data_IF_385681977655
#
_entry.id   IF_385681977655
#
_cell.length_a   1.000
_cell.length_b   1.000
_cell.length_c   1.000
_cell.angle_alpha   90.00
_cell.angle_beta   90.00
_cell.angle_gamma   90.00
#
_symmetry.space_group_name_H-M   'P 1'
#
loop_
_entity.id
_entity.type
_entity.pdbx_description
1 polymer ?
#
# COMPACT_ATOMS: atom_id res chain seq x y z
N UNK A 1 -19.51 -17.88 -5.79
CA UNK A 1 -19.72 -17.15 -7.12
C UNK A 1 -18.06 -16.79 -7.43
N UNK A 2 -17.63 -17.66 -7.91
CA UNK A 2 -15.71 -16.77 -8.26
C UNK A 2 -16.03 -15.68 -8.88
N UNK A 3 -15.26 -14.63 -8.88
CA UNK A 3 -15.46 -13.40 -10.18
C UNK A 3 -13.97 -13.64 -10.60
N UNK A 4 -14.85 -12.95 -12.27
CA UNK A 4 -14.49 -13.46 -13.60
C UNK A 4 -13.64 -11.96 -13.53
N UNK A 5 -12.65 -11.79 -13.38
CA UNK A 5 -11.67 -10.86 -13.59
C UNK A 5 -10.87 -11.10 -15.31
N UNK A 6 -11.54 -10.02 -15.54
CA UNK A 6 -11.52 -9.56 -17.42
C UNK A 6 -10.43 -8.66 -17.28
N UNK A 7 -9.77 -8.30 -18.71
CA UNK A 7 -8.72 -7.58 -18.84
C UNK A 7 -8.97 -5.97 -18.29
N UNK A 8 -10.68 -5.46 -18.75
CA UNK A 8 -10.87 -4.48 -18.77
C UNK A 8 -10.47 -4.01 -17.10
N UNK A 9 -10.66 -5.25 -16.21
CA UNK A 9 -10.32 -4.88 -14.48
C UNK A 9 -9.25 -4.85 -14.56
N UNK A 10 -8.39 -5.31 -15.16
CA UNK A 10 -6.90 -5.29 -14.60
C UNK A 10 -6.25 -3.38 -15.11
N UNK A 11 -6.35 -3.03 -16.36
CA UNK A 11 -6.42 -2.21 -16.75
C UNK A 11 -6.65 -0.65 -15.86
N UNK A 12 -7.96 -1.40 -15.39
CA UNK A 12 -8.82 0.27 -14.48
C UNK A 12 -8.51 0.00 -12.95
N UNK A 13 -7.52 -1.13 -12.29
CA UNK A 13 -6.35 -1.59 -11.36
C UNK A 13 -5.38 -1.00 -11.68
N UNK A 14 -5.04 -0.89 -12.56
CA UNK A 14 -3.27 -0.24 -12.95
C UNK A 14 -3.39 1.42 -13.30
N UNK A 15 -4.64 1.66 -13.62
CA UNK A 15 -5.13 3.05 -13.86
C UNK A 15 -5.48 3.97 -12.63
N UNK A 16 -5.84 3.35 -11.52
CA UNK A 16 -5.44 3.90 -10.47
C UNK A 16 -4.49 3.63 -9.67
N UNK A 17 -3.98 2.43 -9.22
CA UNK A 17 -2.86 2.50 -8.38
C UNK A 17 -1.46 1.96 -8.78
N UNK A 18 -1.14 3.01 -8.87
CA UNK A 18 0.04 3.42 -10.28
C UNK A 18 1.27 3.39 -9.18
N UNK A 19 2.45 2.78 -9.16
CA UNK A 19 3.25 2.50 -8.76
C UNK A 19 4.99 2.09 -9.48
N UNK A 20 5.82 1.52 -8.56
CA UNK A 20 7.11 0.50 -9.07
C UNK A 20 6.15 -0.44 -10.02
N UNK A 21 7.11 -0.82 -11.01
CA UNK A 21 6.05 -2.04 -11.85
C UNK A 21 7.45 -3.10 -12.02
N UNK A 22 8.52 -2.02 -11.63
CA UNK A 22 10.22 -3.12 -11.36
C UNK A 22 10.03 -4.36 -9.67
N UNK A 23 9.17 -3.80 -9.48
CA UNK A 23 9.25 -4.58 -7.53
C UNK A 23 7.77 -4.25 -6.83
N UNK A 24 6.81 -5.64 -6.50
CA UNK A 24 5.68 -5.64 -5.87
C UNK A 24 6.25 -6.20 -4.48
N UNK A 25 5.21 -6.09 -3.54
CA UNK A 25 5.28 -6.93 -2.36
C UNK A 25 4.35 -8.36 -2.16
N UNK A 26 4.41 -9.01 -1.83
CA UNK A 26 3.69 -10.51 -1.46
C UNK A 26 3.15 -10.59 -0.10
N UNK A 27 1.80 -10.33 0.47
CA UNK A 27 1.44 -10.84 2.07
C UNK A 27 2.31 -12.42 2.20
N UNK A 28 2.54 -12.51 3.12
CA UNK A 28 2.72 -13.23 3.95
C UNK A 28 2.16 -14.00 5.41
N UNK A 29 1.89 -14.78 6.06
CA UNK A 29 1.10 -15.46 6.98
C UNK A 29 1.49 -16.82 7.76
N UNK A 30 2.22 -16.80 8.53
CA UNK A 30 3.29 -17.83 9.38
C UNK A 30 2.55 -17.73 10.33
N UNK A 31 2.62 -18.38 11.56
CA UNK A 31 2.58 -18.78 12.74
C UNK A 31 1.71 -17.63 13.74
N UNK A 32 0.52 -17.32 12.57
CA UNK A 32 -0.23 -16.13 13.60
C UNK A 32 0.42 -14.79 13.23
N UNK A 33 1.58 -14.57 12.64
CA UNK A 33 1.67 -13.55 12.11
C UNK A 33 1.81 -13.27 10.48
N UNK A 34 1.89 -11.73 10.07
CA UNK A 34 1.60 -11.66 8.81
C UNK A 34 2.47 -10.89 8.94
N UNK A 35 2.66 -10.08 7.33
CA UNK A 35 3.44 -8.90 6.65
C UNK A 35 4.04 -8.89 5.49
N UNK A 36 4.40 -8.06 4.65
CA UNK A 36 4.50 -7.80 3.28
C UNK A 36 6.05 -7.87 3.00
N UNK A 37 6.94 -9.07 2.44
CA UNK A 37 7.81 -8.88 1.58
C UNK A 37 7.74 -8.85 0.09
N UNK A 38 8.90 -7.83 -0.51
CA UNK A 38 8.96 -7.97 -1.75
C UNK A 38 9.38 -9.46 -2.42
N UNK A 39 8.75 -9.58 -3.61
CA UNK A 39 8.51 -10.44 -4.79
C UNK A 39 10.05 -11.07 -4.79
N UNK A 40 10.28 -12.16 -5.19
CA UNK A 40 11.57 -12.56 -5.59
C UNK A 40 11.89 -13.27 -6.94
N UNK A 41 12.30 -14.29 -7.85
CA UNK A 41 12.76 -14.48 -8.60
C UNK A 41 14.25 -15.25 -7.82
N UNK A 42 14.19 -16.38 -7.66
CA UNK A 42 15.51 -17.15 -7.17
C UNK A 42 14.85 -18.46 -7.27
N UNK A 43 16.74 -19.26 -7.55
CA UNK A 43 16.57 -20.57 -7.36
C UNK A 43 16.34 -21.47 -6.08
N UNK A 44 15.55 -22.42 -6.13
CA UNK A 44 15.17 -22.66 -4.55
C UNK A 44 16.35 -23.94 -4.21
N UNK A 45 16.85 -24.37 -5.25
CA UNK A 45 18.04 -25.42 -4.71
C UNK A 45 18.99 -24.83 -4.26
N UNK A 46 19.79 -23.30 -5.16
CA UNK A 46 21.15 -22.51 -4.89
C UNK A 46 20.74 -22.39 -3.25
N UNK A 47 19.34 -21.79 -3.02
CA UNK A 47 18.81 -20.94 -1.64
C UNK A 47 18.89 -22.24 -0.69
N UNK A 48 18.72 -23.45 -0.92
CA UNK A 48 18.53 -23.81 0.14
C UNK A 48 20.05 -24.71 0.75
N UNK A 49 20.98 -24.97 -0.19
CA UNK A 49 22.38 -25.04 -0.54
C UNK A 49 22.96 -23.69 0.43
N UNK A 50 22.68 -22.78 0.35
CA UNK A 50 22.98 -21.19 1.04
C UNK A 50 22.74 -21.56 2.85
N UNK A 51 21.10 -21.85 2.12
CA UNK A 51 20.44 -22.35 4.36
C UNK A 51 21.17 -23.09 4.93
N UNK A 52 21.83 -24.54 3.82
CA UNK A 52 22.43 -25.54 4.76
C UNK A 52 23.91 -24.90 5.40
N UNK A 53 24.76 -24.09 4.72
CA UNK A 53 25.86 -23.23 4.85
C UNK A 53 25.70 -22.05 5.57
N UNK A 54 24.26 -22.07 6.58
CA UNK A 54 24.08 -21.13 7.64
C UNK A 54 23.59 -19.39 7.07
N UNK A 55 23.48 -19.42 6.16
CA UNK A 55 22.69 -18.35 5.40
C UNK A 55 21.12 -18.19 5.56
N UNK A 56 20.71 -17.22 5.27
CA UNK A 56 19.23 -16.75 5.44
C UNK A 56 18.68 -16.12 3.97
N UNK A 57 17.68 -16.06 4.37
CA UNK A 57 16.84 -15.45 2.73
C UNK A 57 17.51 -13.76 2.34
N UNK A 58 18.05 -13.04 3.55
CA UNK A 58 18.23 -11.85 3.74
C UNK A 58 19.36 -11.52 2.93
N UNK A 59 20.51 -12.36 3.32
CA UNK A 59 21.79 -12.44 2.89
C UNK A 59 22.28 -13.04 1.83
N UNK A 60 21.35 -14.02 0.86
CA UNK A 60 21.05 -14.48 -0.26
C UNK A 60 21.20 -14.06 -1.52
N UNK A 61 22.35 -13.48 -2.12
CA UNK A 61 22.54 -12.85 -3.04
C UNK A 61 21.79 -13.09 -4.66
N UNK A 62 22.04 -14.58 -4.83
CA UNK A 62 20.98 -15.07 -6.20
C UNK A 62 19.27 -14.56 -6.38
N UNK A 63 19.50 -13.35 -6.01
CA UNK A 63 17.89 -13.32 -5.45
C UNK A 63 17.76 -12.14 -7.03
N UNK A 64 16.78 -11.65 -7.17
CA UNK A 64 15.82 -10.41 -8.24
C UNK A 64 14.83 -10.45 -7.89
N UNK A 65 14.31 -8.85 -7.93
CA UNK A 65 13.13 -8.66 -7.65
C UNK A 65 12.47 -8.85 -8.84
N UNK A 66 10.98 -9.11 -8.44
CA UNK A 66 9.77 -9.88 -9.12
C UNK A 66 8.97 -8.90 -9.84
N UNK A 67 9.07 -8.37 -11.25
CA UNK A 67 8.36 -7.31 -11.78
C UNK A 67 6.51 -7.68 -11.60
N UNK A 68 5.77 -6.74 -11.25
CA UNK A 68 4.51 -6.54 -11.38
C UNK A 68 3.92 -7.23 -12.82
N UNK A 69 3.08 -7.57 -13.22
CA UNK A 69 2.67 -8.46 -14.21
C UNK A 69 0.91 -8.28 -14.39
N UNK A 70 0.23 -8.25 -15.12
CA UNK A 70 -1.21 -7.89 -15.17
C UNK A 70 -1.16 -9.60 -14.75
N UNK A 71 -0.66 -10.80 -14.90
CA UNK A 71 -1.11 -11.92 -14.29
C UNK A 71 -0.90 -12.14 -13.07
N UNK A 72 -0.27 -11.30 -11.97
CA UNK A 72 -0.01 -10.90 -10.67
C UNK A 72 -0.76 -10.04 -9.67
N UNK A 73 -1.64 -8.96 -10.96
CA UNK A 73 -2.58 -8.30 -10.46
C UNK A 73 -3.61 -8.79 -11.07
N UNK A 74 -4.15 -9.94 -11.76
CA UNK A 74 -5.42 -10.63 -12.34
C UNK A 74 -5.15 -11.69 -10.95
N UNK A 75 -4.32 -12.20 -10.43
CA UNK A 75 -4.69 -12.95 -8.87
C UNK A 75 -4.89 -12.53 -8.10
N UNK A 76 -4.39 -11.36 -7.78
CA UNK A 76 -4.73 -10.37 -6.72
C UNK A 76 -6.11 -9.78 -6.53
N UNK A 77 -6.61 -9.69 -8.15
CA UNK A 77 -8.36 -9.69 -8.05
C UNK A 77 -8.99 -10.65 -8.05
N UNK A 78 -8.56 -11.95 -8.42
CA UNK A 78 -9.50 -13.04 -7.76
C UNK A 78 -9.29 -13.47 -6.81
N UNK A 79 -8.44 -12.63 -5.67
CA UNK A 79 -8.08 -12.97 -4.03
C UNK A 79 -7.22 -14.50 -3.76
N UNK A 80 -6.43 -14.90 -5.39
CA UNK A 80 -5.46 -15.71 -4.71
C UNK A 80 -4.44 -15.30 -4.44
N UNK A 81 -4.08 -13.99 -4.26
CA UNK A 81 -3.05 -13.49 -3.56
C UNK A 81 -2.93 -12.12 -3.01
N UNK A 82 -2.83 -11.58 -2.41
CA UNK A 82 -2.58 -10.09 -1.64
C UNK A 82 -1.11 -9.69 -2.22
N UNK A 83 -1.20 -8.73 -2.85
CA UNK A 83 -0.06 -7.77 -3.68
C UNK A 83 0.05 -6.72 -2.94
N UNK A 84 1.08 -5.66 -2.18
CA UNK A 84 0.87 -4.52 -2.35
C UNK A 84 2.48 -4.34 -2.78
N UNK A 85 1.47 -2.87 -3.20
CA UNK A 85 2.26 -1.67 -4.37
C UNK A 85 3.34 -0.91 -3.57
N UNK A 86 4.82 -0.52 -4.04
CA UNK A 86 5.28 0.57 -3.94
C UNK A 86 4.88 1.96 -4.19
N UNK A 87 4.67 2.68 -3.68
CA UNK A 87 3.79 3.92 -4.49
C UNK A 87 5.02 4.75 -4.35
N UNK A 88 5.87 4.58 -3.56
CA UNK A 88 7.22 5.96 -3.84
C UNK A 88 7.80 5.13 -5.25
N UNK A 89 7.69 6.04 -6.30
CA UNK A 89 9.19 5.96 -7.56
C UNK A 89 10.32 6.40 -7.32
N UNK A 90 11.17 5.95 -8.09
CA UNK A 90 12.72 5.98 -8.40
C UNK A 90 12.71 7.21 -8.13
N UNK A 91 12.30 8.56 -8.96
CA UNK A 91 12.16 9.60 -8.91
C UNK A 91 11.57 10.95 -7.87
N UNK A 92 11.03 9.86 -6.35
CA UNK A 92 10.75 10.21 -5.25
C UNK A 92 9.26 11.69 -5.67
N UNK A 93 8.56 10.69 -6.89
CA UNK A 93 7.12 11.21 -6.58
C UNK A 93 6.11 9.94 -6.52
N UNK A 94 5.10 10.32 -6.48
CA UNK A 94 3.92 9.55 -6.46
C UNK A 94 2.79 9.41 -7.18
N UNK A 95 2.00 8.56 -7.46
CA UNK A 95 0.23 9.05 -7.87
C UNK A 95 -1.03 8.82 -7.22
N UNK A 96 -0.23 8.59 -6.04
CA UNK A 96 -1.24 8.70 -4.61
C UNK A 96 -0.80 9.29 -3.39
N UNK A 97 -1.33 9.64 -2.61
CA UNK A 97 -1.25 9.19 -1.18
C UNK A 97 -2.49 9.06 -0.38
N UNK A 98 -2.23 7.69 0.64
CA UNK A 98 -2.96 6.98 1.13
C UNK A 98 -3.25 7.08 2.86
N UNK A 99 -4.06 7.52 3.46
CA UNK A 99 -4.23 7.94 4.96
C UNK A 99 -4.77 6.74 5.37
N UNK A 100 -3.61 5.79 6.59
CA UNK A 100 -4.54 4.76 7.16
C UNK A 100 -4.51 4.65 8.89
N UNK A 101 -5.71 4.67 8.78
CA UNK A 101 -6.86 4.56 10.28
C UNK A 101 -7.19 3.14 10.67
N UNK A 102 -6.46 3.22 12.27
CA UNK A 102 -6.87 1.71 12.81
C UNK A 102 -7.73 2.24 14.05
N UNK A 103 -7.85 1.52 14.48
CA UNK A 103 -8.30 1.58 16.14
C UNK A 103 -10.03 1.72 16.31
N UNK A 104 -10.93 1.86 17.10
CA UNK A 104 -11.97 1.97 17.17
C UNK A 104 -12.85 2.86 16.75
N UNK A 105 -12.03 4.36 16.97
CA UNK A 105 -13.11 5.60 15.94
C UNK A 105 -12.47 5.59 14.50
N UNK A 106 -11.82 4.48 14.09
CA UNK A 106 -11.34 4.99 12.79
C UNK A 106 -12.39 5.51 11.63
N UNK A 107 -13.19 5.49 11.52
CA UNK A 107 -14.70 5.85 10.55
C UNK A 107 -14.54 7.44 11.07
N UNK A 108 -14.68 7.77 12.27
CA UNK A 108 -15.00 8.90 12.68
C UNK A 108 -13.88 9.66 12.21
N UNK A 109 -12.76 9.66 12.33
CA UNK A 109 -11.59 10.13 12.19
C UNK A 109 -11.38 10.10 10.63
N UNK A 110 -11.50 8.97 9.76
CA UNK A 110 -11.56 9.19 8.38
C UNK A 110 -12.82 10.22 8.01
N UNK A 111 -14.09 10.20 8.40
CA UNK A 111 -15.19 10.87 8.27
C UNK A 111 -15.11 12.29 8.71
N UNK A 112 -13.83 12.99 9.16
CA UNK A 112 -13.44 14.21 9.47
C UNK A 112 -12.35 14.73 8.47
N UNK A 113 -11.49 13.74 8.24
CA UNK A 113 -10.65 13.93 7.21
C UNK A 113 -11.16 14.15 5.93
N UNK A 114 -11.78 13.46 5.63
CA UNK A 114 -12.60 13.58 4.20
C UNK A 114 -13.27 14.73 4.13
N UNK A 115 -13.77 15.12 5.65
CA UNK A 115 -14.94 16.65 5.22
C UNK A 115 -13.61 17.73 5.08
N UNK A 116 -12.23 17.35 5.58
CA UNK A 116 -11.04 18.50 5.55
C UNK A 116 -10.81 18.96 4.23
N UNK A 117 -10.79 17.63 3.40
CA UNK A 117 -10.04 17.25 2.22
C UNK A 117 -11.39 18.17 1.35
N UNK A 118 -12.69 17.99 1.88
CA UNK A 118 -13.30 18.75 0.73
C UNK A 118 -13.54 20.09 1.08
N UNK A 119 -13.30 20.84 2.39
CA UNK A 119 -13.33 21.83 2.02
C UNK A 119 -12.11 22.28 1.34
N UNK A 120 -11.05 22.06 0.92
CA UNK A 120 -9.99 22.24 0.41
C UNK A 120 -9.75 21.92 -1.31
N UNK A 121 -11.55 21.15 -1.65
CA UNK A 121 -11.41 20.95 -3.28
C UNK A 121 -10.34 19.74 -3.46
N UNK A 122 -10.32 19.01 -2.34
CA UNK A 122 -9.02 17.82 -2.87
C UNK A 122 -10.25 16.78 -2.80
N UNK A 123 -10.73 16.03 -4.16
CA UNK A 123 -10.94 14.83 -3.99
C UNK A 123 -10.33 13.34 -3.47
N UNK A 124 -10.76 12.59 -2.07
CA UNK A 124 -10.66 12.08 -1.57
C UNK A 124 -11.42 11.08 -1.27
N UNK A 125 -11.45 9.81 -1.31
CA UNK A 125 -12.19 8.00 -1.32
C UNK A 125 -11.72 7.82 -0.21
N UNK A 126 -12.67 7.05 0.71
CA UNK A 126 -12.68 6.17 1.90
C UNK A 126 -12.77 4.70 1.65
N UNK A 127 -11.95 3.70 1.47
CA UNK A 127 -11.99 2.17 1.29
C UNK A 127 -11.94 1.38 3.20
N UNK A 128 -12.80 0.67 3.21
CA UNK A 128 -12.79 0.34 4.51
C UNK A 128 -11.54 -1.20 4.34
N UNK A 129 -10.86 -1.15 5.25
CA UNK A 129 -9.83 -2.08 5.80
C UNK A 129 -10.20 -3.32 5.75
N UNK A 130 -9.30 -4.56 5.33
CA UNK A 130 -9.86 -6.27 4.62
C UNK A 130 -10.02 -6.47 5.96
N UNK A 131 -9.42 -6.12 7.05
CA UNK A 131 -9.83 -6.94 8.37
C UNK A 131 -11.02 -6.42 9.04
N UNK A 132 -11.78 -5.34 8.23
CA UNK A 132 -12.85 -4.79 8.53
C UNK A 132 -12.60 -3.41 10.05
N UNK A 133 -11.39 -3.13 10.75
CA UNK A 133 -11.54 -2.50 11.88
C UNK A 133 -10.33 -1.44 11.03
N UNK A 134 -10.72 -1.11 10.17
CA UNK A 134 -9.84 0.47 10.03
C UNK A 134 -10.40 1.01 8.69
N UNK A 135 -9.92 2.21 7.92
CA UNK A 135 -10.18 2.18 6.75
C UNK A 135 -8.85 3.38 5.84
N UNK A 136 -8.57 3.23 5.13
CA UNK A 136 -7.76 3.65 3.93
C UNK A 136 -8.79 5.23 3.61
N UNK A 137 -7.79 6.66 3.44
CA UNK A 137 -8.63 7.23 2.59
C UNK A 137 -7.21 8.08 1.51
N UNK A 138 -8.16 7.45 0.07
CA UNK A 138 -7.08 7.71 -1.15
C UNK A 138 -7.14 9.19 -1.46
N UNK A 139 -6.16 9.51 -2.05
CA UNK A 139 -5.80 10.73 -2.90
C UNK A 139 -5.06 10.38 -4.12
N UNK A 140 -5.69 10.71 -5.11
CA UNK A 140 -4.97 9.96 -6.54
C UNK A 140 -4.64 11.88 -6.84
N UNK A 141 -3.90 11.23 -8.11
CA UNK A 141 -3.45 12.82 -8.46
C UNK A 141 -3.25 12.23 -10.15
N UNK A 142 -3.17 13.43 -10.92
CA UNK A 142 -3.67 13.27 -12.18
C UNK A 142 -2.25 13.16 -12.99
N UNK A 143 -1.31 14.06 -12.17
CA UNK A 143 -0.01 13.33 -12.57
C UNK A 143 1.22 12.92 -11.20
N UNK A 144 2.44 12.51 -11.88
CA UNK A 144 3.20 11.69 -10.65
C UNK A 144 3.59 13.09 -9.70
N UNK A 145 3.03 13.15 -9.19
CA UNK A 145 3.80 14.58 -7.55
C UNK A 145 4.71 14.01 -6.77
N UNK A 146 5.40 14.99 -6.10
CA UNK A 146 6.51 14.95 -5.04
C UNK A 146 5.92 14.64 -4.03
N UNK A 147 6.04 13.27 -3.43
CA UNK A 147 5.50 12.53 -2.46
C UNK A 147 6.18 13.33 -1.25
N UNK A 148 7.16 14.11 -0.83
CA UNK A 148 7.18 14.93 0.48
C UNK A 148 6.54 16.52 0.21
N UNK A 149 6.19 16.80 -0.93
CA UNK A 149 4.68 17.58 -0.87
C UNK A 149 3.49 17.49 -0.24
N UNK A 150 3.18 16.20 -1.57
CA UNK A 150 1.50 15.70 -1.18
C UNK A 150 1.69 15.02 0.75
N UNK A 151 2.90 14.28 0.70
CA UNK A 151 2.72 14.16 2.44
C UNK A 151 2.86 15.78 3.49
N UNK A 152 3.55 16.67 3.15
CA UNK A 152 3.40 17.67 4.01
C UNK A 152 1.86 18.17 4.06
N UNK A 153 1.72 18.39 2.83
CA UNK A 153 0.02 18.70 2.75
C UNK A 153 -1.01 18.07 3.36
N UNK A 154 -1.22 16.70 3.31
CA UNK A 154 -2.09 15.68 3.86
C UNK A 154 -1.63 15.99 5.73
N UNK A 155 -0.24 15.69 6.11
CA UNK A 155 -0.45 16.10 7.42
C UNK A 155 -0.99 17.50 8.41
N UNK A 156 -0.54 18.53 7.00
CA UNK A 156 -0.86 19.75 7.84
C UNK A 156 -3.13 19.72 7.77
N UNK A 157 -3.66 18.98 6.46
CA UNK A 157 -5.27 19.07 6.67
C UNK A 157 -5.16 17.99 8.32
N UNK A 158 -4.47 16.70 8.09
CA UNK A 158 -4.67 16.28 9.56
C UNK A 158 -4.72 16.73 10.72
N UNK A 159 -3.99 17.53 11.00
CA UNK A 159 -3.60 18.42 12.07
C UNK A 159 -4.61 19.11 12.42
N UNK A 160 -4.89 20.12 11.59
CA UNK A 160 -5.79 21.09 11.21
C UNK A 160 -7.46 20.54 11.23
N UNK A 161 -7.61 19.24 11.07
CA UNK A 161 -9.37 18.72 11.75
C UNK A 161 -8.88 18.18 13.03
N UNK A 162 -7.87 18.06 13.59
CA UNK A 162 -7.66 17.53 14.66
C UNK A 162 -7.75 15.82 15.04
N UNK A 163 -7.58 15.29 13.36
CA UNK A 163 -6.93 13.84 13.07
C UNK A 163 -6.06 13.82 14.47
N UNK A 164 -4.81 14.60 13.52
CA UNK A 164 -3.44 14.32 14.14
C UNK A 164 -2.62 15.41 14.97
N UNK A 165 -2.32 14.68 16.02
CA UNK A 165 -1.59 15.30 16.72
C UNK A 165 0.29 14.68 17.11
N UNK A 166 1.12 15.85 16.69
CA UNK A 166 2.42 14.96 17.16
C UNK A 166 2.54 14.75 18.49
N UNK A 167 1.98 14.86 19.26
CA UNK A 167 2.28 15.00 21.13
C UNK A 167 0.78 13.99 21.34
N UNK A 168 0.07 13.50 20.42
CA UNK A 168 -1.26 12.43 20.55
C UNK A 168 -1.08 11.12 19.83
N UNK A 169 -0.51 10.35 20.59
CA UNK A 169 -0.18 8.92 20.48
C UNK A 169 -1.92 8.07 20.37
N UNK A 170 -2.70 8.68 20.81
CA UNK A 170 -3.93 7.72 21.03
C UNK A 170 -4.73 7.95 19.42
N UNK A 171 -4.33 8.54 18.70
CA UNK A 171 -4.91 9.16 17.47
C UNK A 171 -5.49 7.21 16.75
N UNK A 172 -6.60 7.52 15.64
CA UNK A 172 -6.56 6.62 14.85
C UNK A 172 -5.73 6.37 13.78
N UNK A 173 -5.11 7.63 13.43
CA UNK A 173 -4.34 7.75 12.25
C UNK A 173 -3.11 6.96 12.24
N UNK A 174 -2.69 6.01 11.63
CA UNK A 174 -1.55 5.27 11.72
C UNK A 174 -0.39 6.01 10.68
N UNK A 175 -0.13 5.68 9.73
CA UNK A 175 0.70 6.71 8.83
C UNK A 175 0.20 6.92 7.44
N UNK A 176 0.61 7.71 6.95
CA UNK A 176 0.96 8.14 5.37
C UNK A 176 1.57 6.87 4.62
N UNK A 177 1.45 6.43 3.20
CA UNK A 177 2.07 5.93 2.29
C UNK A 177 1.93 7.34 0.71
N UNK A 178 2.85 7.46 -0.11
CA UNK A 178 4.39 6.85 0.37
C UNK A 178 4.84 7.75 1.50
#
# INVERSE_FOLDING_TARGET
MRLMVEAHHIELFKSLFKGREDVFALRWEKNGKSGYMPAYFYDPYRFRQHKMNGGTFQNFADKKYKALSDQEIGRHLKGEQLVGLYPLLINNTSWFVVADFDKNDWLEQCVKFLKACEEYFIPAYLERSRSGNGGHVWIFFEEAYPAYKSRRIIIALLEKCGVFSVFDKSSSFDRLFP
#
